data_IF_832523907638
#
_entry.id   IF_832523907638
#
_cell.length_a   1.000
_cell.length_b   1.000
_cell.length_c   1.000
_cell.angle_alpha   90.00
_cell.angle_beta   90.00
_cell.angle_gamma   90.00
#
_symmetry.space_group_name_H-M   'P 1'
#
loop_
_entity.id
_entity.type
_entity.pdbx_description
1 polymer ?
#
# COMPACT_ATOMS: atom_id res chain seq x y z
N UNK A 1 10.32 25.84 32.63
CA UNK A 1 9.39 24.99 32.96
C UNK A 1 9.36 23.54 32.04
N UNK A 2 10.72 22.55 32.22
CA UNK A 2 10.56 21.47 31.35
C UNK A 2 9.31 20.66 31.61
N UNK A 3 8.72 20.61 30.54
CA UNK A 3 7.63 19.38 30.42
C UNK A 3 7.82 17.91 31.07
N UNK A 4 6.89 18.34 32.70
CA UNK A 4 7.07 17.38 33.52
C UNK A 4 6.13 15.91 33.64
N UNK A 5 5.70 15.72 32.24
CA UNK A 5 4.94 14.76 31.64
C UNK A 5 4.56 15.10 29.88
N UNK A 6 4.80 13.09 29.65
CA UNK A 6 4.08 13.61 28.11
C UNK A 6 3.11 13.51 27.90
N UNK A 7 1.94 14.00 28.59
CA UNK A 7 0.94 14.34 28.62
C UNK A 7 0.68 15.81 28.51
N UNK A 8 1.77 16.45 28.64
CA UNK A 8 2.27 18.35 28.78
C UNK A 8 2.70 18.33 27.44
N UNK A 9 3.52 16.98 26.73
CA UNK A 9 3.91 17.46 25.52
C UNK A 9 2.93 17.28 24.39
N UNK A 10 2.20 16.32 24.43
CA UNK A 10 0.73 16.01 23.61
C UNK A 10 0.17 17.33 23.60
N UNK A 11 -0.01 17.75 25.05
CA UNK A 11 -1.10 19.11 25.61
C UNK A 11 -0.19 19.77 25.56
N UNK A 12 0.72 20.82 25.06
CA UNK A 12 1.60 22.15 24.55
C UNK A 12 0.25 23.26 24.62
N UNK A 13 -0.65 22.89 24.88
CA UNK A 13 -1.70 24.06 24.66
C UNK A 13 -2.08 24.43 23.25
N UNK A 14 -2.13 25.48 22.63
CA UNK A 14 -2.32 25.78 21.17
C UNK A 14 -1.69 25.61 20.20
N UNK A 15 -0.52 24.97 20.57
CA UNK A 15 0.76 24.58 19.74
C UNK A 15 0.78 23.20 19.23
N UNK A 16 0.02 22.13 20.31
CA UNK A 16 -0.02 20.94 19.68
C UNK A 16 -0.95 20.59 18.78
N UNK A 17 -1.87 21.36 18.39
CA UNK A 17 -2.78 21.32 16.81
C UNK A 17 -1.59 21.39 15.60
N UNK A 18 -0.88 22.15 15.49
CA UNK A 18 0.06 22.09 14.68
C UNK A 18 1.12 21.31 14.51
N UNK A 19 1.74 20.96 15.70
CA UNK A 19 2.49 19.79 15.66
C UNK A 19 1.94 18.61 15.43
N UNK A 20 1.08 18.17 16.03
CA UNK A 20 0.05 16.70 15.41
C UNK A 20 -0.37 16.96 14.31
N UNK A 21 -0.89 18.39 13.84
CA UNK A 21 -1.09 18.41 11.97
C UNK A 21 -0.10 17.73 11.38
N UNK A 22 1.03 18.28 11.13
CA UNK A 22 2.54 18.00 10.64
C UNK A 22 2.61 17.04 10.85
N UNK A 23 2.96 16.13 11.70
CA UNK A 23 3.20 15.09 12.03
C UNK A 23 1.75 14.06 11.27
N UNK A 24 0.90 14.22 11.17
CA UNK A 24 -0.54 13.60 11.23
C UNK A 24 -0.30 13.61 9.52
N UNK A 25 -0.18 14.38 9.19
CA UNK A 25 0.03 14.58 7.68
C UNK A 25 1.50 14.01 6.89
N UNK A 26 2.47 13.85 7.91
CA UNK A 26 3.86 13.10 7.31
C UNK A 26 3.48 11.46 7.43
N UNK A 27 3.12 11.20 8.71
CA UNK A 27 3.01 9.47 8.87
C UNK A 27 1.68 9.77 7.77
N UNK A 28 0.63 10.08 7.44
CA UNK A 28 0.33 9.92 6.70
C UNK A 28 0.31 9.70 4.59
N UNK A 29 1.55 10.50 4.60
CA UNK A 29 2.04 10.36 3.32
C UNK A 29 2.98 9.35 3.57
N UNK A 30 3.72 9.12 4.21
CA UNK A 30 4.61 7.69 4.37
C UNK A 30 3.53 6.38 4.48
N UNK A 31 2.60 6.48 5.18
CA UNK A 31 1.25 4.92 4.84
C UNK A 31 1.21 5.14 3.54
N UNK A 32 0.88 6.22 3.22
CA UNK A 32 0.61 6.24 1.39
C UNK A 32 1.15 5.67 0.49
N UNK A 33 2.69 6.20 0.52
CA UNK A 33 3.09 5.37 0.08
C UNK A 33 3.65 4.16 0.32
N UNK A 34 3.98 3.85 1.42
CA UNK A 34 3.93 1.76 2.01
C UNK A 34 2.71 1.40 1.34
N UNK A 35 1.70 1.87 1.32
CA UNK A 35 0.42 0.84 0.89
C UNK A 35 0.16 1.20 -0.70
N UNK A 36 0.76 2.66 -1.32
CA UNK A 36 1.14 1.96 -2.77
C UNK A 36 1.96 1.17 -3.15
N UNK A 37 3.12 0.88 -2.66
CA UNK A 37 4.36 0.15 -2.83
C UNK A 37 3.91 -1.27 -2.73
N UNK A 38 3.20 -1.36 -1.76
CA UNK A 38 2.76 -3.09 -1.35
C UNK A 38 1.50 -3.49 -1.99
N UNK A 39 1.11 -2.45 -2.66
CA UNK A 39 -0.92 -2.69 -3.76
C UNK A 39 0.34 -2.99 -5.26
N UNK A 40 1.18 -2.27 -5.76
CA UNK A 40 2.15 -2.25 -7.26
C UNK A 40 2.48 -3.95 -6.98
N UNK A 41 3.16 -4.56 -6.10
CA UNK A 41 3.88 -5.66 -5.86
C UNK A 41 2.59 -6.76 -6.32
N UNK A 42 1.29 -6.53 -5.34
CA UNK A 42 0.71 -7.26 -5.95
C UNK A 42 -0.67 -7.44 -6.98
N UNK A 43 -0.44 -6.17 -7.82
CA UNK A 43 -1.15 -5.98 -8.42
C UNK A 43 0.19 -6.78 -10.02
N UNK A 44 1.14 -6.40 -9.94
CA UNK A 44 1.53 -6.84 -10.81
C UNK A 44 2.27 -8.73 -11.03
N UNK A 45 1.57 -8.72 -9.38
CA UNK A 45 2.11 -10.40 -9.61
C UNK A 45 0.64 -11.15 -10.07
N UNK A 46 -0.63 -10.60 -9.41
CA UNK A 46 -2.31 -10.63 -9.87
C UNK A 46 -2.44 -10.56 -11.84
N UNK A 47 -1.47 -9.65 -12.16
CA UNK A 47 -1.22 -9.53 -13.94
C UNK A 47 -0.68 -10.60 -14.62
N UNK A 48 0.44 -11.25 -13.79
CA UNK A 48 1.29 -12.15 -14.51
C UNK A 48 0.22 -13.81 -14.84
N UNK A 49 -0.20 -14.01 -13.00
CA UNK A 49 -0.92 -15.23 -13.14
C UNK A 49 -2.41 -14.95 -13.64
N UNK A 50 -2.81 -13.82 -14.08
CA UNK A 50 -3.83 -13.33 -15.69
C UNK A 50 -3.40 -13.96 -16.84
N UNK A 51 -2.36 -13.74 -17.24
CA UNK A 51 -1.78 -13.68 -18.23
C UNK A 51 -1.50 -15.35 -18.49
N UNK A 52 -1.07 -15.87 -17.66
CA UNK A 52 -0.65 -17.33 -17.74
C UNK A 52 -1.63 -18.05 -17.59
N UNK A 53 -2.92 -17.75 -16.83
CA UNK A 53 -4.18 -18.73 -16.78
C UNK A 53 -4.99 -18.55 -18.55
N UNK A 54 -4.53 -17.71 -19.09
CA UNK A 54 -4.93 -17.36 -20.54
C UNK A 54 -4.18 -17.86 -21.53
N UNK A 55 -2.64 -18.00 -21.42
CA UNK A 55 -2.19 -18.85 -22.42
C UNK A 55 -2.05 -20.09 -22.34
N UNK A 56 -2.51 -20.91 -21.13
CA UNK A 56 -2.95 -22.23 -20.50
C UNK A 56 -4.06 -22.62 -21.09
N UNK A 57 -5.07 -21.96 -21.42
CA UNK A 57 -6.20 -22.05 -21.86
C UNK A 57 -6.01 -22.03 -23.49
N UNK A 58 -5.28 -21.18 -24.46
CA UNK A 58 -5.03 -21.05 -25.89
C UNK A 58 -4.37 -22.48 -26.30
N UNK A 59 -2.89 -22.65 -25.53
CA UNK A 59 -2.57 -23.67 -25.81
C UNK A 59 -3.39 -24.68 -25.31
N UNK A 60 -4.64 -25.48 -24.63
CA UNK A 60 -5.36 -26.43 -24.13
C UNK A 60 -5.86 -26.53 -25.72
N UNK A 61 -6.54 -25.81 -25.65
CA UNK A 61 -7.72 -25.67 -27.06
C UNK A 61 -6.45 -26.08 -28.51
N UNK A 62 -5.45 -25.71 -29.29
CA UNK A 62 -3.97 -25.91 -29.62
C UNK A 62 -3.93 -27.27 -29.73
N UNK A 63 -3.70 -27.53 -28.52
CA UNK A 63 -3.24 -28.67 -28.24
C UNK A 63 -4.61 -30.25 -28.38
N UNK A 64 -6.61 -29.89 -28.21
CA UNK A 64 -7.11 -30.25 -28.80
C UNK A 64 -7.53 -30.58 -30.20
N UNK A 65 -7.25 -29.19 -30.71
CA UNK A 65 -6.93 -28.90 -32.58
C UNK A 65 -6.26 -29.73 -33.35
N UNK A 66 -4.76 -29.85 -32.47
CA UNK A 66 -3.93 -30.81 -33.47
C UNK A 66 -4.00 -32.28 -33.41
N UNK A 67 -5.16 -33.21 -32.03
CA UNK A 67 -5.43 -34.35 -31.72
C UNK A 67 -6.98 -35.00 -32.96
N UNK A 68 -7.32 -34.36 -34.10
CA UNK A 68 -8.20 -34.59 -34.41
C UNK A 68 -7.81 -34.40 -35.97
#
# INVERSE_FOLDING_TARGET
>A
MHFETLSDFFAMGGYAAYVWGAFGATFLSLFWILFSSLGKRRQLLKEIEQRMAREERIKKAKTMENTL
#
